data_IF_327478537726
#
_entry.id   IF_327478537726
#
_cell.length_a   1.000
_cell.length_b   1.000
_cell.length_c   1.000
_cell.angle_alpha   90.00
_cell.angle_beta   90.00
_cell.angle_gamma   90.00
#
_symmetry.space_group_name_H-M   'P 1'
#
loop_
_entity.id
_entity.type
_entity.pdbx_description
1 polymer ?
#
# COMPACT_ATOMS: atom_id res chain seq x y z
N UNK A 1 -2.00 29.06 -42.46
CA UNK A 1 -2.76 27.89 -41.88
C UNK A 1 -1.76 27.37 -41.32
N UNK A 2 -0.82 27.27 -40.19
CA UNK A 2 0.22 26.28 -40.03
C UNK A 2 0.35 26.29 -38.72
N UNK A 3 -0.74 26.06 -38.01
CA UNK A 3 -0.78 25.62 -36.51
C UNK A 3 -1.56 24.26 -36.15
N UNK A 4 -1.41 23.58 -37.26
CA UNK A 4 -2.16 22.29 -37.09
C UNK A 4 -1.12 21.38 -37.37
N UNK A 5 -0.05 21.39 -37.12
CA UNK A 5 1.15 19.70 -36.93
C UNK A 5 1.34 19.37 -35.84
N UNK A 6 1.89 20.52 -34.71
CA UNK A 6 2.00 20.50 -33.45
C UNK A 6 1.66 19.46 -32.14
N UNK A 7 0.18 19.02 -32.40
CA UNK A 7 -0.69 18.63 -31.62
C UNK A 7 -0.58 16.84 -31.86
N UNK A 8 0.07 16.48 -32.93
CA UNK A 8 -0.24 14.91 -33.19
C UNK A 8 1.03 14.52 -32.57
N UNK A 9 2.37 14.95 -31.96
CA UNK A 9 3.23 14.66 -31.77
C UNK A 9 3.46 14.19 -29.99
N UNK A 10 2.62 15.25 -29.69
CA UNK A 10 2.29 15.35 -27.85
C UNK A 10 1.47 14.28 -27.79
N UNK A 11 0.50 14.14 -28.45
CA UNK A 11 -0.68 13.15 -28.36
C UNK A 11 0.03 11.50 -27.73
N UNK A 12 0.89 11.07 -28.41
CA UNK A 12 1.32 9.56 -28.90
C UNK A 12 2.35 9.59 -27.58
N UNK A 13 2.99 10.87 -27.03
CA UNK A 13 3.49 10.38 -25.74
C UNK A 13 2.71 10.91 -25.00
N UNK A 14 1.93 11.19 -24.64
CA UNK A 14 1.12 11.21 -23.20
C UNK A 14 0.22 10.24 -23.09
N UNK A 15 -0.20 9.13 -24.27
CA UNK A 15 -0.80 8.15 -24.05
C UNK A 15 0.25 6.90 -23.74
N UNK A 16 1.77 7.18 -24.17
CA UNK A 16 2.60 5.96 -24.03
C UNK A 16 3.10 6.23 -22.29
N UNK A 17 3.34 7.50 -21.81
CA UNK A 17 3.52 7.48 -20.08
C UNK A 17 1.92 7.20 -19.61
N UNK A 18 0.81 7.12 -19.73
CA UNK A 18 -0.32 6.58 -19.19
C UNK A 18 -0.50 4.95 -19.10
N UNK A 19 -0.13 4.29 -20.45
CA UNK A 19 -0.15 2.99 -20.71
C UNK A 19 0.85 2.36 -19.48
N UNK A 20 2.32 2.76 -19.58
CA UNK A 20 3.47 2.43 -18.74
C UNK A 20 2.88 2.04 -17.32
N UNK A 21 2.64 3.31 -16.56
CA UNK A 21 1.53 3.67 -15.28
C UNK A 21 0.82 2.20 -15.04
N UNK A 22 0.18 1.79 -15.84
CA UNK A 22 -1.02 0.54 -16.23
C UNK A 22 -0.05 -1.20 -15.39
N UNK A 23 0.73 -1.06 -14.41
CA UNK A 23 0.85 -1.80 -13.47
C UNK A 23 -0.31 -3.01 -13.48
N UNK A 24 -0.09 -4.53 -13.27
CA UNK A 24 -0.83 -5.09 -13.68
C UNK A 24 -1.77 -5.11 -12.42
N UNK A 25 -2.77 -4.70 -12.64
CA UNK A 25 -3.94 -4.74 -11.45
C UNK A 25 -3.85 -4.55 -10.10
N UNK A 26 -2.91 -3.26 -10.10
CA UNK A 26 -2.44 -2.62 -9.08
C UNK A 26 -3.46 -2.23 -7.98
N UNK A 27 -4.82 -2.30 -7.88
CA UNK A 27 -5.58 -1.90 -7.11
C UNK A 27 -6.34 -2.89 -6.65
N UNK A 28 -5.75 -4.67 -6.94
CA UNK A 28 -6.51 -5.60 -6.46
C UNK A 28 -6.57 -5.68 -4.16
N UNK A 29 -5.57 -5.34 -3.85
CA UNK A 29 -5.09 -5.04 -2.64
C UNK A 29 -5.53 -4.15 -2.37
N UNK A 30 -5.81 -2.85 -2.78
CA UNK A 30 -6.76 -1.72 -2.25
C UNK A 30 -8.25 -2.59 -2.71
N UNK A 31 -8.84 -3.38 -3.68
CA UNK A 31 -10.41 -3.61 -3.36
C UNK A 31 -10.51 -4.57 -2.42
N UNK A 32 -9.16 -5.89 -1.87
CA UNK A 32 -9.61 -6.95 -0.98
C UNK A 32 -9.32 -5.60 0.35
N UNK A 33 -8.50 -4.78 0.98
CA UNK A 33 -8.77 -4.22 2.13
C UNK A 33 -10.30 -3.19 2.14
N UNK A 34 -10.60 -2.74 1.21
CA UNK A 34 -11.86 -2.15 1.06
C UNK A 34 -13.07 -3.51 1.39
N UNK A 35 -12.97 -4.51 0.75
CA UNK A 35 -13.89 -5.57 1.07
C UNK A 35 -13.67 -6.48 2.60
N UNK A 36 -12.37 -5.91 3.05
CA UNK A 36 -12.21 -6.31 5.06
C UNK A 36 -13.35 -5.62 5.52
N UNK A 37 -13.86 -4.37 4.86
CA UNK A 37 -14.98 -4.00 5.55
C UNK A 37 -16.24 -4.89 6.05
N UNK A 38 -16.11 -5.54 5.00
CA UNK A 38 -17.84 -6.70 4.75
C UNK A 38 -17.06 -8.04 5.49
N UNK A 39 -15.82 -8.04 5.40
CA UNK A 39 -15.50 -9.43 5.68
C UNK A 39 -15.38 -9.49 7.71
N UNK A 40 -15.03 -8.56 8.00
CA UNK A 40 -14.12 -8.48 9.02
C UNK A 40 -14.49 -7.13 9.51
N UNK A 41 -15.80 -6.55 9.72
CA UNK A 41 -15.46 -4.87 10.23
C UNK A 41 -15.54 -4.51 11.17
N UNK A 42 -15.02 -5.78 12.15
CA UNK A 42 -13.97 -5.33 13.46
C UNK A 42 -12.64 -4.79 13.30
N UNK A 43 -12.10 -5.31 12.46
CA UNK A 43 -10.42 -5.01 11.80
C UNK A 43 -10.38 -3.62 10.96
N UNK A 44 -11.51 -3.80 10.03
CA UNK A 44 -11.76 -2.02 9.17
C UNK A 44 -13.11 -1.49 9.09
N UNK A 45 -13.49 -1.03 9.82
CA UNK A 45 -15.12 -0.73 9.96
C UNK A 45 -14.94 1.21 9.64
N UNK A 46 -16.05 1.12 8.60
CA UNK A 46 -15.97 2.46 7.67
C UNK A 46 -14.81 2.79 7.05
N UNK A 47 -14.52 1.88 5.92
CA UNK A 47 -13.66 1.89 5.11
C UNK A 47 -13.86 3.08 4.05
N UNK A 48 -12.99 3.77 3.81
CA UNK A 48 -13.27 5.19 2.88
C UNK A 48 -11.76 5.05 1.97
N UNK A 49 -11.86 5.41 0.34
CA UNK A 49 -10.55 5.76 -0.36
C UNK A 49 -10.06 7.16 -0.11
N UNK A 50 -9.15 7.09 0.62
CA UNK A 50 -8.99 8.59 0.99
C UNK A 50 -7.50 8.99 0.15
N UNK A 51 -7.51 8.26 -1.22
CA UNK A 51 -6.05 8.75 -2.15
C UNK A 51 -5.56 10.34 -2.21
N UNK A 52 -6.86 10.48 -3.10
CA UNK A 52 -6.77 12.36 -2.89
C UNK A 52 -6.26 13.41 -2.07
N UNK A 53 -6.67 12.47 -0.79
CA UNK A 53 -6.25 13.28 0.25
C UNK A 53 -5.05 13.26 0.56
N UNK A 54 -5.03 11.96 1.37
CA UNK A 54 -3.59 11.52 1.52
C UNK A 54 -2.15 11.10 0.66
N UNK A 55 -2.61 10.77 -0.19
CA UNK A 55 -1.21 10.63 -1.54
C UNK A 55 -1.33 12.38 -2.14
N UNK A 56 0.44 12.40 -1.78
CA UNK A 56 0.38 14.10 -2.20
C UNK A 56 2.15 14.32 -2.92
N UNK A 57 2.08 14.87 -3.19
CA UNK A 57 3.13 15.31 -4.04
C UNK A 57 4.75 14.83 -2.80
N UNK A 58 4.21 15.04 -1.73
CA UNK A 58 4.99 15.01 -0.35
C UNK A 58 5.36 13.14 -0.11
N UNK A 59 4.40 12.75 -0.56
CA UNK A 59 4.11 11.46 0.11
C UNK A 59 3.36 10.86 -1.09
N UNK A 60 4.41 10.27 -2.02
CA UNK A 60 3.66 9.98 -3.91
C UNK A 60 2.75 8.50 -3.22
N UNK A 61 2.24 8.25 -2.77
CA UNK A 61 1.32 6.67 -2.87
C UNK A 61 0.80 6.77 -3.92
N UNK A 62 0.37 5.40 -4.04
CA UNK A 62 -0.52 5.03 -5.42
C UNK A 62 -1.39 4.38 -4.88
N UNK A 63 -1.73 4.46 -3.45
CA UNK A 63 -3.20 4.46 -3.23
C UNK A 63 -2.95 4.46 -1.61
N UNK A 64 -4.53 5.27 -0.89
CA UNK A 64 -4.63 4.83 0.47
C UNK A 64 -5.94 4.95 1.10
N UNK A 65 -6.06 3.73 2.36
CA UNK A 65 -7.81 3.72 2.51
C UNK A 65 -7.44 3.91 3.66
N UNK A 66 -8.57 4.79 4.80
CA UNK A 66 -8.66 4.75 5.92
C UNK A 66 -10.13 4.31 6.52
N UNK A 67 -9.85 3.92 7.60
CA UNK A 67 -11.14 3.09 8.77
C UNK A 67 -11.02 4.01 10.25
N UNK A 68 -12.12 3.82 10.90
CA UNK A 68 -11.97 4.01 12.35
C UNK A 68 -10.43 3.39 13.10
N UNK A 69 -10.30 2.18 12.31
CA UNK A 69 -9.03 1.84 12.92
C UNK A 69 -7.62 1.33 12.21
N UNK A 70 -7.54 1.73 11.17
CA UNK A 70 -5.98 1.94 10.46
C UNK A 70 -6.22 2.80 9.54
N UNK A 71 -5.26 2.91 8.88
CA UNK A 71 -4.46 3.71 7.62
C UNK A 71 -3.55 2.74 7.06
N UNK A 72 -4.20 2.37 5.49
CA UNK A 72 -3.24 1.47 4.49
C UNK A 72 -2.78 2.43 3.54
N UNK A 73 -1.53 2.15 3.21
CA UNK A 73 -1.05 2.72 1.88
C UNK A 73 -0.19 2.14 1.53
N UNK A 74 -0.20 2.44 0.03
CA UNK A 74 0.95 1.51 -1.26
C UNK A 74 1.60 2.34 -1.66
N UNK A 75 2.63 2.10 -1.56
CA UNK A 75 3.60 2.65 -2.56
C UNK A 75 4.39 2.36 -4.03
N UNK A 76 5.31 2.71 -4.66
CA UNK A 76 5.79 1.98 -5.69
C UNK A 76 6.72 1.22 -5.05
N UNK A 77 7.70 1.77 -4.00
CA UNK A 77 8.84 0.79 -3.52
C UNK A 77 8.80 0.56 -2.05
N UNK A 78 9.37 -0.61 -1.45
CA UNK A 78 9.79 -0.63 -0.23
C UNK A 78 10.56 0.97 0.60
N UNK A 79 11.64 1.04 -0.28
CA UNK A 79 12.25 2.81 0.72
C UNK A 79 10.93 3.71 0.70
N UNK A 80 10.04 3.71 -0.16
CA UNK A 80 9.10 5.07 -0.19
C UNK A 80 8.06 4.38 1.28
N UNK A 81 7.80 3.07 1.37
CA UNK A 81 6.63 2.76 2.49
C UNK A 81 7.74 2.70 3.55
N UNK A 82 8.73 2.44 4.04
CA UNK A 82 9.62 3.01 5.01
C UNK A 82 9.52 3.58 5.17
N UNK A 83 9.80 4.49 4.65
CA UNK A 83 9.88 6.10 5.06
C UNK A 83 8.72 7.03 5.56
N UNK A 84 7.59 6.28 4.69
CA UNK A 84 6.47 7.05 5.54
C UNK A 84 6.01 6.28 6.65
N UNK A 85 6.26 5.24 7.34
CA UNK A 85 5.91 4.12 8.49
C UNK A 85 6.86 5.09 9.49
N UNK A 86 8.32 5.59 9.25
CA UNK A 86 9.40 5.41 10.32
C UNK A 86 8.88 6.59 11.08
N UNK A 87 8.50 7.80 11.01
CA UNK A 87 8.13 9.03 11.71
C UNK A 87 7.29 8.92 12.54
N UNK A 88 6.42 7.56 12.02
CA UNK A 88 4.51 7.46 12.78
C UNK A 88 4.87 6.59 14.17
N UNK A 89 4.52 6.73 15.36
CA UNK A 89 4.37 5.73 16.11
C UNK A 89 2.74 4.76 15.86
N UNK A 90 2.93 3.54 15.68
CA UNK A 90 1.72 2.54 15.61
C UNK A 90 2.00 2.31 14.17
N UNK A 91 2.64 2.87 13.15
CA UNK A 91 2.87 2.30 12.06
C UNK A 91 3.88 1.28 11.07
N UNK A 92 3.50 0.49 10.48
CA UNK A 92 4.30 -0.78 10.50
C UNK A 92 4.22 -0.94 9.01
N UNK A 93 5.60 -1.53 8.39
CA UNK A 93 5.49 -1.62 6.71
C UNK A 93 5.95 -2.80 6.66
N UNK A 94 5.99 -2.96 5.34
CA UNK A 94 6.10 -4.36 4.97
C UNK A 94 6.50 -4.47 3.17
N UNK A 95 7.16 -4.63 2.40
CA UNK A 95 7.46 -4.25 1.37
C UNK A 95 6.92 -3.09 0.97
N UNK A 96 5.87 -2.88 -0.63
CA UNK A 96 5.40 -1.85 -0.75
C UNK A 96 4.34 -1.33 0.02
N UNK A 97 3.98 -1.71 1.17
CA UNK A 97 2.54 -1.59 1.89
C UNK A 97 3.39 -1.09 3.53
N UNK A 98 2.39 0.55 3.69
CA UNK A 98 2.33 0.74 5.33
C UNK A 98 1.13 0.83 5.87
N UNK A 99 0.97 0.73 7.20
CA UNK A 99 -0.23 0.39 7.88
C UNK A 99 0.13 1.29 8.91
N UNK A 100 -0.50 2.04 9.27
CA UNK A 100 -0.83 3.17 10.52
C UNK A 100 -2.37 2.93 11.10
N UNK A 101 -1.73 2.34 12.16
CA UNK A 101 -3.13 1.65 13.61
C UNK A 101 -3.49 3.14 13.85
N UNK A 102 -4.86 3.47 14.13
CA UNK A 102 -5.19 3.87 15.35
C UNK A 102 -5.08 3.51 16.31
N UNK A 103 -4.58 4.36 17.47
CA UNK A 103 -3.96 4.20 18.79
C UNK A 103 -5.32 3.59 19.75
N UNK A 104 -5.08 2.56 20.57
CA UNK A 104 -6.36 1.74 21.47
C UNK A 104 -7.58 1.82 20.58
N UNK A 105 -7.97 1.58 19.04
CA UNK A 105 -8.46 1.12 17.99
C UNK A 105 -8.58 -0.23 18.22
N UNK A 106 -7.51 -0.85 18.20
CA UNK A 106 -7.80 -2.74 18.08
C UNK A 106 -7.09 -3.26 19.32
N UNK A 107 -7.16 -4.50 19.90
CA UNK A 107 -6.84 -5.29 20.52
C UNK A 107 -5.22 -5.66 19.79
N UNK A 108 -3.75 -6.30 20.61
CA UNK A 108 -3.15 -6.81 19.97
C UNK A 108 -3.57 -8.03 19.08
N UNK A 109 -4.71 -8.95 19.59
CA UNK A 109 -4.49 -9.82 18.53
C UNK A 109 -5.55 -9.40 17.34
N UNK A 110 -5.76 -8.45 17.35
CA UNK A 110 -6.86 -7.97 16.08
C UNK A 110 -5.53 -6.93 15.51
N UNK A 111 -4.61 -6.52 15.65
CA UNK A 111 -3.79 -5.81 15.24
C UNK A 111 -2.61 -6.74 14.54
N UNK A 112 -2.41 -7.80 15.03
CA UNK A 112 -1.64 -8.87 14.55
C UNK A 112 -2.54 -9.43 13.14
N UNK A 113 -3.99 -9.74 13.65
CA UNK A 113 -4.94 -10.57 12.09
C UNK A 113 -4.75 -9.31 11.37
N UNK A 114 -4.90 -8.16 11.26
CA UNK A 114 -5.24 -6.81 10.40
C UNK A 114 -4.05 -7.23 9.72
N UNK A 115 -3.04 -7.19 10.01
CA UNK A 115 -1.71 -7.31 9.61
C UNK A 115 -1.24 -8.14 8.86
N UNK A 116 -1.28 -9.55 9.24
CA UNK A 116 -1.85 -10.84 8.61
C UNK A 116 -2.22 -11.28 7.80
N UNK A 117 -3.41 -10.66 7.58
CA UNK A 117 -4.79 -10.21 6.48
C UNK A 117 -4.02 -9.44 5.23
N UNK A 118 -3.43 -8.58 5.86
CA UNK A 118 -3.25 -7.52 4.24
C UNK A 118 -1.45 -8.36 3.94
N UNK A 119 -0.70 -8.85 4.81
CA UNK A 119 0.08 -9.63 3.98
C UNK A 119 -0.02 -10.72 3.39
N UNK A 120 -1.08 -11.83 4.23
CA UNK A 120 -0.98 -12.95 2.72
C UNK A 120 -1.78 -12.49 1.63
N UNK A 121 -2.57 -11.54 1.68
CA UNK A 121 -3.15 -11.02 0.51
C UNK A 121 -2.20 -10.14 -0.78
N UNK A 122 -1.15 -9.65 -0.12
CA UNK A 122 0.02 -8.91 -0.56
C UNK A 122 0.77 -9.93 -1.39
N UNK A 123 1.34 -10.86 -0.13
CA UNK A 123 1.76 -12.00 -0.92
C UNK A 123 1.21 -12.76 -2.00
N UNK A 124 0.02 -12.94 -1.98
CA UNK A 124 -0.98 -14.03 -3.18
C UNK A 124 -1.09 -13.46 -4.76
N UNK A 125 -0.80 -11.77 -4.75
CA UNK A 125 -0.88 -11.19 -5.68
C UNK A 125 0.45 -10.46 -6.20
N UNK A 126 1.21 -10.20 -5.20
CA UNK A 126 2.57 -9.59 -5.37
C UNK A 126 3.94 -10.65 -5.95
N UNK A 127 3.34 -12.02 -4.95
CA UNK A 127 4.78 -12.52 -4.99
C UNK A 127 5.48 -12.94 -6.65
N UNK A 128 5.55 -12.20 -7.45
CA UNK A 128 6.16 -12.45 -8.75
C UNK A 128 7.65 -11.92 -8.97
N UNK A 129 8.10 -11.23 -7.60
CA UNK A 129 9.66 -10.28 -7.44
C UNK A 129 10.56 -10.46 -6.72
N UNK A 130 10.16 -11.44 -5.37
CA UNK A 130 11.00 -11.60 -4.33
C UNK A 130 11.27 -13.50 -4.40
N UNK A 131 12.56 -14.03 -5.79
CA UNK A 131 13.35 -15.03 -5.37
C UNK A 131 13.84 -14.13 -4.05
N UNK A 132 14.12 -15.26 -3.08
CA UNK A 132 15.22 -15.65 -2.09
C UNK A 132 14.65 -15.09 -0.46
N UNK A 133 13.72 -16.00 0.31
CA UNK A 133 13.65 -16.24 1.38
C UNK A 133 12.20 -16.81 1.81
N UNK A 134 12.68 -17.81 2.29
CA UNK A 134 12.05 -18.94 3.09
C UNK A 134 11.00 -18.44 4.39
N UNK A 135 9.62 -18.66 3.82
CA UNK A 135 8.83 -17.84 5.08
C UNK A 135 9.11 -18.74 6.26
N UNK A 136 9.11 -17.88 7.58
CA UNK A 136 8.99 -18.48 8.69
C UNK A 136 7.44 -18.68 8.89
N UNK A 137 7.39 -20.11 9.18
CA UNK A 137 6.20 -20.27 9.43
C UNK A 137 5.38 -19.81 10.80
N UNK A 138 6.12 -19.49 11.66
CA UNK A 138 6.25 -19.07 13.22
C UNK A 138 5.78 -17.31 13.16
N UNK A 139 6.03 -16.67 11.99
CA UNK A 139 6.14 -15.36 12.63
C UNK A 139 5.73 -14.41 11.30
N UNK A 140 4.65 -14.20 11.40
CA UNK A 140 3.75 -12.67 10.27
C UNK A 140 4.61 -11.59 10.99
N UNK A 141 5.42 -10.88 11.79
CA UNK A 141 5.57 -9.81 11.57
C UNK A 141 7.25 -9.58 12.90
N UNK A 142 7.53 -10.74 13.17
CA UNK A 142 8.64 -10.53 14.32
C UNK A 142 9.65 -9.88 13.86
N UNK A 143 9.90 -8.05 14.03
CA UNK A 143 10.51 -7.46 15.13
C UNK A 143 12.29 -7.90 15.37
N UNK A 144 13.27 -8.92 14.46
CA UNK A 144 14.31 -8.73 14.84
C UNK A 144 15.20 -8.83 13.75
N UNK A 145 15.12 -8.62 12.04
CA UNK A 145 15.15 -8.07 10.86
C UNK A 145 15.56 -6.46 10.93
N UNK A 146 16.44 -5.87 11.36
CA UNK A 146 16.68 -4.51 11.26
C UNK A 146 15.60 -3.74 10.20
N UNK A 147 15.07 -3.34 11.12
CA UNK A 147 13.76 -2.38 10.65
C UNK A 147 14.50 -0.73 10.74
N UNK A 148 15.59 -0.56 10.33
CA UNK A 148 16.25 0.57 9.43
C UNK A 148 15.71 0.62 8.15
N UNK A 149 15.07 1.37 7.79
CA UNK A 149 14.79 1.74 6.55
C UNK A 149 16.50 1.77 5.71
N UNK A 150 16.29 1.12 4.40
CA UNK A 150 17.89 1.04 3.73
C UNK A 150 17.71 2.30 3.34
N UNK A 151 19.07 2.44 3.24
CA UNK A 151 19.53 4.22 3.20
C UNK A 151 19.94 3.81 1.81
#
# INVERSE_FOLDING_TARGET
MAVVVLVYVGSVGIIIATYYTAGPSDDGLAEWVAELETLDPELMPHTRDTTTQTCTEDLPCRWALTSDTAVVMMFNDNPAACHAADPLPDAYWRDQVAVRLTPGALTQEQQDDLLIHIDTYYKRYYWRTSEQGTPDPLDPWALEEDQSCPS
#
